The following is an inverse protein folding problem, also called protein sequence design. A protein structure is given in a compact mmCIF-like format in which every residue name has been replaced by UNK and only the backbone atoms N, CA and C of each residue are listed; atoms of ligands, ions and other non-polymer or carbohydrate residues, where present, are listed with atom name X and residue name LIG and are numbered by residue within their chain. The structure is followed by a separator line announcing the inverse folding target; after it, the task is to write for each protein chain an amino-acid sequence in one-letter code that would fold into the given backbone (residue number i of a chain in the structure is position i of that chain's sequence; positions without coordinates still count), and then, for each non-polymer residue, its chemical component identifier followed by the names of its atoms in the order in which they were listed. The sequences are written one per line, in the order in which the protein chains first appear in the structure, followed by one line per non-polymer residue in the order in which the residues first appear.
data_IF_787428904040
#
_entry.id   IF_787428904040
#
_cell.length_a   1.000
_cell.length_b   1.000
_cell.length_c   1.000
_cell.angle_alpha   90.00
_cell.angle_beta   90.00
_cell.angle_gamma   90.00
#
_symmetry.space_group_name_H-M   'P 1'
#
loop_
_entity.id
_entity.type
_entity.pdbx_description
1 polymer ?
#
# COMPACT_ATOMS: atom_id res chain seq x y z
N UNK A 1 -0.96 -14.81 -10.52
CA UNK A 1 -2.54 -14.50 -10.20
C UNK A 1 -3.41 -15.15 -11.03
N UNK A 2 -3.41 -16.31 -10.56
CA UNK A 2 -4.99 -16.43 -11.65
C UNK A 2 -6.46 -16.19 -11.13
N UNK A 3 -7.38 -15.66 -11.90
CA UNK A 3 -9.07 -15.38 -11.95
C UNK A 3 -9.83 -15.96 -12.31
N UNK A 4 -10.77 -16.05 -11.95
CA UNK A 4 -12.00 -17.04 -12.61
C UNK A 4 -12.98 -15.86 -12.85
N UNK A 5 -12.91 -14.86 -13.60
CA UNK A 5 -13.75 -13.99 -13.86
C UNK A 5 -14.59 -14.48 -14.80
N UNK A 6 -14.66 -14.90 -15.95
CA UNK A 6 -15.07 -16.24 -16.65
C UNK A 6 -16.65 -16.67 -16.13
N UNK A 7 -16.01 -17.38 -14.69
CA UNK A 7 -17.28 -18.07 -14.07
C UNK A 7 -17.94 -16.65 -13.53
N UNK A 8 -17.47 -15.90 -12.71
CA UNK A 8 -18.27 -15.25 -12.24
C UNK A 8 -19.68 -14.24 -13.71
N UNK A 9 -18.97 -13.94 -14.61
CA UNK A 9 -19.69 -13.56 -15.89
C UNK A 9 -21.12 -14.51 -16.28
N UNK A 10 -20.64 -15.41 -16.38
CA UNK A 10 -21.22 -16.71 -17.33
C UNK A 10 -22.49 -16.90 -15.75
N UNK A 11 -22.09 -16.89 -14.73
CA UNK A 11 -22.98 -17.33 -13.58
C UNK A 11 -23.91 -16.02 -13.63
N UNK A 12 -23.31 -14.96 -13.26
CA UNK A 12 -23.91 -13.37 -13.60
C UNK A 12 -25.03 -13.34 -14.47
N UNK A 13 -24.72 -13.37 -15.73
CA UNK A 13 -25.72 -13.59 -17.06
C UNK A 13 -26.60 -14.68 -16.84
N UNK A 14 -26.58 -15.65 -16.87
CA UNK A 14 -27.74 -16.68 -16.29
C UNK A 14 -28.40 -16.34 -14.99
N UNK A 15 -28.46 -15.94 -14.29
CA UNK A 15 -28.91 -15.49 -12.89
C UNK A 15 -29.54 -14.20 -13.00
N UNK A 16 -29.28 -13.41 -14.03
CA UNK A 16 -29.75 -12.43 -14.17
C UNK A 16 -30.65 -12.39 -15.62
N UNK A 17 -30.51 -13.50 -16.43
CA UNK A 17 -31.05 -13.24 -17.67
C UNK A 17 -30.48 -12.03 -18.51
N UNK A 18 -28.96 -11.86 -18.68
CA UNK A 18 -28.48 -11.06 -19.17
C UNK A 18 -27.94 -11.23 -20.50
N UNK A 19 -27.69 -10.65 -21.67
CA UNK A 19 -27.21 -10.79 -22.52
C UNK A 19 -26.01 -10.10 -22.56
N UNK A 20 -24.76 -10.59 -23.31
CA UNK A 20 -23.43 -10.10 -23.57
C UNK A 20 -23.77 -8.60 -23.85
N UNK A 21 -24.54 -8.40 -24.67
CA UNK A 21 -24.64 -7.09 -25.56
C UNK A 21 -25.30 -6.10 -24.41
N UNK A 22 -26.00 -6.39 -23.66
CA UNK A 22 -26.72 -5.40 -22.39
C UNK A 22 -25.54 -5.58 -21.40
N UNK A 23 -24.78 -6.71 -20.63
CA UNK A 23 -23.87 -6.54 -20.11
C UNK A 23 -22.79 -5.37 -20.47
N UNK A 24 -22.27 -5.40 -22.09
CA UNK A 24 -21.35 -4.38 -22.82
C UNK A 24 -21.99 -2.76 -22.61
N UNK A 25 -23.43 -2.99 -22.51
CA UNK A 25 -24.19 -1.43 -22.20
C UNK A 25 -23.81 -0.77 -21.30
N UNK A 26 -24.04 -1.84 -19.87
CA UNK A 26 -23.96 -1.76 -18.79
C UNK A 26 -22.91 -1.16 -18.34
N UNK A 27 -21.62 -2.15 -18.68
CA UNK A 27 -20.09 -1.94 -17.84
C UNK A 27 -18.97 -0.81 -18.88
N UNK A 28 -19.77 -0.57 -19.98
CA UNK A 28 -18.70 0.59 -20.69
C UNK A 28 -17.36 -0.14 -21.01
N UNK A 29 -17.86 -1.52 -21.04
CA UNK A 29 -16.56 -2.28 -21.63
C UNK A 29 -16.90 -2.74 -22.87
N UNK A 30 -15.48 -3.00 -24.29
CA UNK A 30 -16.16 -3.08 -25.35
C UNK A 30 -16.28 -4.66 -25.24
N UNK A 31 -17.07 -5.23 -26.53
CA UNK A 31 -17.58 -6.57 -26.85
C UNK A 31 -16.57 -7.42 -26.65
N UNK A 32 -15.36 -6.57 -27.39
CA UNK A 32 -14.14 -7.59 -27.70
C UNK A 32 -13.60 -8.20 -26.61
N UNK A 33 -13.64 -7.51 -25.54
CA UNK A 33 -13.09 -7.43 -24.41
C UNK A 33 -13.95 -8.17 -23.16
N UNK A 34 -15.50 -8.31 -23.04
CA UNK A 34 -16.08 -8.89 -23.05
C UNK A 34 -16.26 -10.56 -22.93
N UNK A 35 -15.85 -10.47 -24.29
CA UNK A 35 -15.66 -12.20 -25.43
C UNK A 35 -14.96 -12.69 -24.57
N UNK A 36 -13.60 -12.01 -24.59
CA UNK A 36 -12.20 -12.31 -23.62
C UNK A 36 -12.81 -12.86 -22.56
N UNK A 37 -13.64 -12.24 -22.06
CA UNK A 37 -13.26 -12.29 -20.20
C UNK A 37 -14.27 -13.55 -20.03
N UNK A 38 -15.23 -13.37 -20.40
CA UNK A 38 -16.30 -14.55 -20.65
C UNK A 38 -15.74 -16.04 -20.83
N UNK A 39 -15.09 -16.17 -22.06
CA UNK A 39 -13.89 -17.43 -22.21
C UNK A 39 -12.98 -17.56 -21.82
N UNK A 40 -12.44 -16.55 -20.54
CA UNK A 40 -11.54 -17.00 -19.92
C UNK A 40 -10.05 -16.70 -20.47
N UNK A 41 -10.12 -16.00 -21.89
CA UNK A 41 -8.45 -15.64 -22.70
C UNK A 41 -8.16 -14.83 -22.26
N UNK A 42 -8.47 -13.74 -20.95
CA UNK A 42 -7.24 -12.97 -20.39
C UNK A 42 -6.88 -13.52 -19.17
N UNK A 43 -5.59 -13.59 -19.25
CA UNK A 43 -4.94 -13.64 -18.14
C UNK A 43 -4.66 -12.55 -16.68
N UNK A 44 -5.34 -11.43 -17.55
CA UNK A 44 -4.98 -10.53 -16.24
C UNK A 44 -6.43 -9.36 -16.40
N UNK A 45 -6.91 -9.41 -14.86
CA UNK A 45 -7.93 -8.84 -14.52
C UNK A 45 -7.77 -6.93 -14.48
N UNK A 46 -7.70 -5.79 -14.69
CA UNK A 46 -7.79 -4.62 -14.20
C UNK A 46 -8.66 -4.40 -13.06
N UNK A 47 -8.22 -3.73 -11.95
CA UNK A 47 -9.41 -3.39 -10.62
C UNK A 47 -10.35 -2.77 -11.65
N UNK A 48 -10.39 -1.96 -12.96
CA UNK A 48 -11.14 -1.09 -13.18
C UNK A 48 -12.29 -1.93 -14.17
N UNK A 49 -12.08 -2.98 -15.04
CA UNK A 49 -12.85 -3.81 -15.65
C UNK A 49 -13.55 -4.62 -14.26
N UNK A 50 -12.83 -5.07 -13.57
CA UNK A 50 -13.61 -5.84 -12.67
C UNK A 50 -14.53 -5.11 -11.86
N UNK A 51 -14.21 -3.64 -11.81
CA UNK A 51 -15.24 -3.02 -10.62
C UNK A 51 -16.57 -2.28 -12.09
N UNK A 52 -16.30 -2.18 -12.92
CA UNK A 52 -17.63 -2.15 -13.93
C UNK A 52 -18.16 -3.21 -14.00
N UNK A 53 -17.68 -4.64 -14.13
CA UNK A 53 -18.45 -5.52 -14.12
C UNK A 53 -19.05 -5.73 -13.07
N UNK A 54 -18.67 -5.79 -11.78
CA UNK A 54 -19.69 -5.70 -10.63
C UNK A 54 -20.70 -4.78 -10.57
N UNK A 55 -20.69 -3.39 -10.98
CA UNK A 55 -21.59 -2.58 -11.20
C UNK A 55 -22.70 -2.99 -12.43
N UNK A 56 -22.02 -3.10 -13.30
CA UNK A 56 -23.04 -3.44 -14.43
C UNK A 56 -24.51 -4.65 -13.78
N UNK A 57 -23.13 -5.36 -12.74
CA UNK A 57 -24.57 -6.64 -12.66
C UNK A 57 -25.11 -5.97 -11.04
N UNK A 58 -25.12 -4.98 -10.65
CA UNK A 58 -25.87 -4.28 -9.53
C UNK A 58 -25.49 -5.53 -8.50
N UNK A 59 -24.08 -6.09 -8.19
CA UNK A 59 -23.34 -7.18 -6.94
C UNK A 59 -22.29 -5.86 -6.17
N UNK A 60 -21.92 -6.98 -5.20
CA UNK A 60 -20.83 -6.19 -4.17
C UNK A 60 -19.57 -6.92 -4.74
N UNK A 61 -18.75 -6.27 -4.22
CA UNK A 61 -16.93 -6.63 -4.22
C UNK A 61 -16.82 -7.76 -3.70
N UNK A 62 -17.51 -8.01 -2.36
CA UNK A 62 -17.00 -8.60 -1.56
C UNK A 62 -17.52 -10.05 -2.39
N UNK A 63 -18.73 -10.12 -2.55
CA UNK A 63 -19.11 -11.53 -3.37
C UNK A 63 -19.18 -11.99 -4.25
N UNK A 64 -18.42 -10.78 -5.31
CA UNK A 64 -17.64 -11.05 -6.59
C UNK A 64 -16.36 -11.80 -6.40
N UNK A 65 -15.92 -10.96 -5.28
CA UNK A 65 -13.92 -11.32 -5.25
C UNK A 65 -13.85 -12.66 -4.26
N UNK A 66 -15.09 -13.01 -3.92
CA UNK A 66 -15.19 -14.86 -3.38
C UNK A 66 -15.26 -15.58 -4.41
N UNK A 67 -16.11 -15.42 -5.84
CA UNK A 67 -15.95 -16.12 -6.89
C UNK A 67 -15.04 -16.06 -7.46
N UNK A 68 -14.43 -14.95 -8.33
CA UNK A 68 -13.07 -14.66 -9.08
C UNK A 68 -12.21 -14.78 -8.37
N UNK A 69 -11.24 -15.08 -7.22
CA UNK A 69 -10.57 -15.31 -6.43
C UNK A 69 -10.66 -16.12 -5.18
N UNK A 70 -11.44 -17.31 -5.27
CA UNK A 70 -11.97 -18.00 -4.12
C UNK A 70 -10.89 -18.86 -3.92
N UNK A 71 -9.51 -19.23 -4.71
CA UNK A 71 -8.36 -19.58 -4.11
C UNK A 71 -7.30 -18.75 -3.35
N UNK A 72 -7.73 -17.69 -3.84
CA UNK A 72 -6.71 -16.59 -3.08
C UNK A 72 -6.93 -16.12 -2.13
N UNK A 73 -5.69 -16.54 -1.18
CA UNK A 73 -6.02 -16.42 0.49
C UNK A 73 -5.36 -14.68 0.55
N UNK A 74 -6.14 -13.70 0.54
CA UNK A 74 -6.21 -12.36 1.02
C UNK A 74 -5.31 -12.23 2.45
N UNK A 75 -4.80 -13.36 3.05
CA UNK A 75 -4.12 -13.24 4.56
C UNK A 75 -2.89 -12.05 4.03
N UNK A 76 -3.24 -11.04 4.74
CA UNK A 76 -2.28 -9.56 4.65
C UNK A 76 -0.97 -10.65 5.47
N UNK A 77 0.36 -10.17 5.37
CA UNK A 77 2.18 -10.44 5.79
C UNK A 77 1.79 -9.68 7.20
N UNK A 78 2.43 -10.57 8.18
CA UNK A 78 2.46 -9.31 9.63
C UNK A 78 3.29 -8.80 9.44
N UNK A 79 3.80 -7.82 9.82
CA UNK A 79 4.86 -6.91 9.66
C UNK A 79 5.68 -6.52 10.70
N UNK A 80 6.34 -7.25 11.37
CA UNK A 80 6.86 -7.23 12.30
C UNK A 80 7.78 -5.77 12.51
N UNK A 81 7.35 -4.78 13.17
CA UNK A 81 8.43 -3.18 13.33
C UNK A 81 9.28 -3.96 14.29
N UNK A 82 10.46 -3.46 12.95
CA UNK A 82 11.87 -2.98 14.22
C UNK A 82 11.72 -2.42 15.38
N UNK A 83 12.10 -3.12 16.14
CA UNK A 83 12.62 -2.16 17.36
C UNK A 83 13.34 -1.33 17.57
N UNK A 84 12.97 0.06 17.91
CA UNK A 84 13.67 1.03 17.74
C UNK A 84 15.09 1.16 18.52
N UNK A 85 15.91 2.03 18.25
CA UNK A 85 16.78 1.86 19.25
C UNK A 85 16.64 3.13 20.17
N UNK A 86 17.55 3.76 21.44
CA UNK A 86 17.12 4.77 22.37
C UNK A 86 16.62 6.24 21.59
N UNK A 87 17.73 5.99 20.19
CA UNK A 87 17.36 7.07 19.36
C UNK A 87 16.57 7.21 18.37
N UNK A 88 16.53 6.01 18.33
CA UNK A 88 14.65 6.16 17.51
C UNK A 88 13.75 5.96 18.41
N UNK A 89 13.71 5.91 18.98
CA UNK A 89 12.44 6.12 20.49
C UNK A 89 12.78 7.57 20.63
N UNK A 90 13.27 8.40 21.10
CA UNK A 90 13.47 9.30 21.40
C UNK A 90 12.60 10.90 20.25
N UNK A 91 13.06 10.05 19.06
CA UNK A 91 12.73 10.36 17.56
C UNK A 91 11.38 10.63 17.36
N UNK A 92 10.35 9.51 18.02
CA UNK A 92 8.97 9.54 18.18
C UNK A 92 8.30 11.07 18.72
N UNK A 93 8.93 11.46 19.35
CA UNK A 93 8.47 12.69 19.72
C UNK A 93 8.08 13.89 19.02
N UNK A 94 9.03 13.71 17.80
CA UNK A 94 9.35 14.83 16.82
C UNK A 94 8.77 14.30 15.60
N UNK A 95 8.09 13.19 15.55
CA UNK A 95 7.40 12.84 14.27
C UNK A 95 6.13 12.99 13.96
N UNK A 96 6.33 13.60 12.90
CA UNK A 96 4.83 13.82 12.64
C UNK A 96 4.36 13.34 11.09
N UNK A 97 2.99 13.69 10.76
CA UNK A 97 2.49 13.17 9.07
C UNK A 97 3.63 13.57 8.22
N UNK A 98 4.05 15.07 8.45
CA UNK A 98 5.17 16.05 7.34
C UNK A 98 6.71 15.88 8.15
N UNK A 99 6.87 15.12 8.95
CA UNK A 99 7.91 14.82 9.74
C UNK A 99 8.06 13.14 9.64
N UNK A 100 8.33 12.23 9.17
CA UNK A 100 8.17 11.26 9.34
C UNK A 100 10.02 10.56 9.34
N UNK A 101 10.79 9.58 9.86
CA UNK A 101 12.02 9.32 9.20
C UNK A 101 12.08 9.48 8.40
N UNK A 102 11.98 9.26 6.94
CA UNK A 102 12.38 9.24 5.55
C UNK A 102 12.43 10.76 4.87
N UNK A 103 11.78 11.19 5.33
CA UNK A 103 11.34 12.54 5.42
C UNK A 103 12.37 13.37 6.51
N UNK A 104 12.66 13.37 7.80
CA UNK A 104 13.43 13.81 8.00
C UNK A 104 14.78 13.63 7.70
N UNK A 105 15.41 12.18 7.32
CA UNK A 105 16.68 11.69 6.32
C UNK A 105 16.72 12.92 5.06
N UNK A 106 15.69 12.33 4.47
CA UNK A 106 15.54 13.82 3.45
C UNK A 106 16.33 14.78 3.48
N UNK A 107 15.59 15.86 4.41
CA UNK A 107 15.98 17.04 4.68
C UNK A 107 17.22 17.68 5.58
N UNK A 108 17.38 16.11 6.09
CA UNK A 108 18.97 16.17 6.54
C UNK A 108 20.01 15.54 6.34
N UNK A 109 19.42 15.28 4.34
CA UNK A 109 20.79 14.87 3.74
C UNK A 109 21.28 13.52 3.60
N UNK A 110 20.45 12.27 4.52
CA UNK A 110 20.83 11.14 5.03
C UNK A 110 20.54 10.53 3.94
N UNK A 111 21.37 9.17 4.02
CA UNK A 111 20.51 8.15 2.95
C UNK A 111 20.22 7.38 3.49
N UNK A 112 19.06 6.76 2.71
CA UNK A 112 18.21 5.84 3.73
C UNK A 112 18.58 4.59 4.66
N UNK A 113 19.45 4.24 3.88
CA UNK A 113 20.35 3.00 4.59
C UNK A 113 21.09 3.87 6.08
N UNK A 114 21.15 4.81 5.65
CA UNK A 114 22.35 5.87 7.28
C UNK A 114 20.87 6.44 8.32
N UNK A 115 19.80 6.93 7.94
CA UNK A 115 18.71 7.24 8.55
C UNK A 115 18.08 5.74 9.25
N UNK A 116 18.25 4.52 8.81
CA UNK A 116 17.36 3.34 8.92
C UNK A 116 18.65 2.65 10.31
N UNK A 117 20.06 2.73 10.15
CA UNK A 117 20.99 2.28 10.96
C UNK A 117 21.15 3.25 12.11
N UNK A 118 20.75 4.76 12.00
CA UNK A 118 20.77 5.24 13.12
C UNK A 118 19.67 5.14 14.18
N UNK A 119 18.26 4.59 13.63
CA UNK A 119 17.02 5.31 14.53
C UNK A 119 16.89 3.07 14.98
N UNK A 120 17.12 1.94 14.24
CA UNK A 120 17.01 1.16 14.42
C UNK A 120 18.35 0.23 14.43
N UNK A 121 19.16 0.50 14.59
CA UNK A 121 20.91 -0.29 14.62
C UNK A 121 21.37 0.46 15.61
N UNK A 122 22.80 0.17 15.81
CA UNK A 122 23.82 0.40 16.86
C UNK A 122 24.39 1.38 15.67
N UNK A 123 24.48 2.36 14.89
CA UNK A 123 24.91 3.35 14.42
C UNK A 123 25.13 4.81 14.74
N UNK A 124 26.13 4.86 15.49
CA UNK A 124 26.75 5.92 16.09
C UNK A 124 26.15 7.73 15.32
N UNK A 125 25.72 8.04 16.28
CA UNK A 125 25.43 9.48 15.28
C UNK A 125 26.59 10.65 15.11
N UNK A 126 27.19 10.86 13.99
CA UNK A 126 28.10 11.99 14.30
C UNK A 126 27.35 13.63 14.18
N UNK A 127 27.87 14.17 14.98
CA UNK A 127 27.70 15.34 15.53
C UNK A 127 27.14 16.54 14.39
N UNK A 128 27.46 16.21 13.08
CA UNK A 128 27.21 17.01 12.16
C UNK A 128 25.65 16.27 11.83
N UNK A 129 25.05 15.36 11.93
CA UNK A 129 23.96 14.61 11.23
C UNK A 129 23.08 14.81 12.46
N UNK A 130 23.19 14.74 13.68
CA UNK A 130 22.41 15.43 14.82
C UNK A 130 21.97 16.97 14.45
N UNK A 131 22.86 17.60 14.11
CA UNK A 131 22.80 19.25 13.83
C UNK A 131 21.70 19.29 12.65
N UNK A 132 21.74 18.42 11.75
CA UNK A 132 21.31 18.46 10.50
C UNK A 132 19.47 17.76 10.69
N UNK A 133 19.33 16.69 11.59
CA UNK A 133 18.26 16.06 11.54
C UNK A 133 17.36 16.93 12.88
N UNK A 134 18.04 17.75 13.84
CA UNK A 134 17.53 19.09 13.92
C UNK A 134 16.93 20.14 13.40
N UNK A 135 17.54 20.98 12.46
CA UNK A 135 16.90 21.60 11.73
C UNK A 135 16.03 20.90 11.08
N UNK A 136 16.00 19.77 10.31
CA UNK A 136 14.89 19.03 9.86
C UNK A 136 13.34 19.16 10.30
N UNK A 137 13.71 18.84 12.01
CA UNK A 137 12.42 18.76 12.56
C UNK A 137 12.27 20.21 13.18
N UNK A 138 12.73 20.84 12.84
CA UNK A 138 12.48 22.52 13.28
C UNK A 138 12.95 22.74 14.80
N UNK A 139 13.71 22.07 15.32
CA UNK A 139 14.32 22.42 16.70
C UNK A 139 15.73 23.00 16.82
N UNK A 140 15.89 23.93 17.82
CA UNK A 140 16.95 24.81 18.00
C UNK A 140 18.76 23.76 18.17
N UNK A 141 19.63 24.01 17.76
CA UNK A 141 20.60 23.68 17.60
C UNK A 141 21.37 22.69 19.56
N UNK A 142 21.33 21.92 19.58
CA UNK A 142 21.55 21.45 20.29
C UNK A 142 20.30 20.94 21.70
N UNK A 143 19.32 21.17 21.05
CA UNK A 143 18.46 20.19 21.72
C UNK A 143 18.33 18.52 22.07
N UNK A 144 18.56 17.92 20.64
CA UNK A 144 18.95 16.51 20.70
C UNK A 144 20.06 16.57 21.07
N UNK A 145 20.85 16.73 21.64
CA UNK A 145 22.21 16.89 22.32
C UNK A 145 22.06 15.98 23.88
N UNK A 146 20.98 17.53 24.13
CA UNK A 146 20.50 17.42 25.28
C UNK A 146 20.04 16.45 25.62
N UNK A 147 18.97 16.08 24.70
CA UNK A 147 17.76 14.85 25.50
C UNK A 147 18.18 13.35 25.40
N UNK A 148 18.95 13.23 24.18
CA UNK A 148 19.81 12.10 23.90
C UNK A 148 21.32 11.84 24.64
N UNK A 149 21.65 13.16 25.25
CA UNK A 149 23.05 12.74 25.98
C UNK A 149 22.63 13.31 27.33
N UNK A 150 22.01 13.94 27.97
CA UNK A 150 22.25 14.21 29.76
C UNK A 150 21.72 13.09 30.05
N UNK A 151 20.59 12.16 29.74
CA UNK A 151 20.35 11.45 30.68
C UNK A 151 21.03 9.41 30.91
N UNK A 152 22.51 9.60 30.31
CA UNK A 152 23.20 8.45 30.15
C UNK A 152 24.24 8.43 31.20
#
# INVERSE_FOLDING_TARGET
MEHRISEYINMKLTQKRMSLKELEFKSSISQSQISKLSRGLVSKLSAGTFYSLIKAFDDNVKDASGIVYKEFNFKLNKVDYKKRNDFGELMKSFETKENTIDIIAQKAGLKESRAFDLYYRNGALEAFELIMIEKAIGVEAGTLFELYFKEN
#
